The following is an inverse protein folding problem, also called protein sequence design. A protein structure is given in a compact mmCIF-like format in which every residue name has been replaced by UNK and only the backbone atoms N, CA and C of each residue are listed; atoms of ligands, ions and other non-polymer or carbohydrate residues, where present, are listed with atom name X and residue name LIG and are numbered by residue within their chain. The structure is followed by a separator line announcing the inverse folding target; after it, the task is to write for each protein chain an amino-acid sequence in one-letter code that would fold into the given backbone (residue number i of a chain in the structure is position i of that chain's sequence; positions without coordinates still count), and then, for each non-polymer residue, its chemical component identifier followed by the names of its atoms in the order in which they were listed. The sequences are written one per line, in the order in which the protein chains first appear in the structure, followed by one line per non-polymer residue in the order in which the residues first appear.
data_IF_161954580290
#
_entry.id   IF_161954580290
#
_cell.length_a   1.000
_cell.length_b   1.000
_cell.length_c   1.000
_cell.angle_alpha   90.00
_cell.angle_beta   90.00
_cell.angle_gamma   90.00
#
_symmetry.space_group_name_H-M   'P 1'
#
loop_
_entity.id
_entity.type
_entity.pdbx_description
1 polymer ?
#
# COMPACT_ATOMS: atom_id res chain seq x y z
N UNK A 1 9.04 4.28 17.14
CA UNK A 1 8.52 4.02 16.27
C UNK A 1 7.42 4.05 15.26
N UNK A 2 7.59 5.07 14.36
CA UNK A 2 6.47 5.46 13.70
C UNK A 2 5.67 3.67 12.75
N UNK A 3 4.13 3.55 13.39
CA UNK A 3 4.11 2.65 12.61
C UNK A 3 3.22 2.93 11.40
N UNK A 4 3.05 2.07 10.92
CA UNK A 4 1.99 2.31 9.01
C UNK A 4 0.96 2.49 9.44
N UNK A 5 0.24 3.43 8.96
CA UNK A 5 -1.47 3.36 8.89
C UNK A 5 -1.83 3.22 7.68
N UNK A 6 -2.35 1.94 7.51
CA UNK A 6 -2.95 1.46 6.16
C UNK A 6 -4.41 1.60 5.59
N UNK A 7 -4.48 2.28 4.32
CA UNK A 7 -5.78 2.73 3.95
C UNK A 7 -5.88 1.83 2.91
N UNK A 8 -7.21 0.80 3.07
CA UNK A 8 -7.58 0.45 1.86
C UNK A 8 -7.84 1.10 0.47
N UNK A 9 -7.57 0.42 -0.75
CA UNK A 9 -7.90 1.44 -2.18
C UNK A 9 -9.39 0.90 -2.10
N UNK A 10 -9.54 2.18 -3.17
CA UNK A 10 -11.44 2.64 -3.67
C UNK A 10 -11.23 1.55 -4.16
N UNK A 11 -10.61 0.99 -5.16
CA UNK A 11 -10.53 -0.31 -6.45
C UNK A 11 -11.06 -1.28 -5.73
N UNK A 12 -10.58 -1.53 -4.86
CA UNK A 12 -10.38 -2.85 -3.89
C UNK A 12 -12.40 -3.28 -3.17
N UNK A 13 -12.95 -2.88 -3.83
CA UNK A 13 -14.71 -2.32 -3.28
C UNK A 13 -15.71 -3.04 -4.40
N UNK A 14 -15.13 -3.25 -5.60
CA UNK A 14 -15.69 -3.85 -7.13
C UNK A 14 -16.58 -5.06 -7.08
N UNK A 15 -15.72 -6.19 -7.01
CA UNK A 15 -16.22 -7.49 -6.59
C UNK A 15 -15.34 -8.18 -4.85
N UNK A 16 -15.93 -9.43 -4.94
CA UNK A 16 -15.36 -10.03 -3.67
C UNK A 16 -14.05 -10.90 -3.54
N UNK A 17 -13.70 -10.66 -5.27
CA UNK A 17 -12.02 -11.37 -5.24
C UNK A 17 -11.69 -10.78 -5.92
N UNK A 18 -11.90 -9.23 -5.84
CA UNK A 18 -10.55 -7.69 -6.61
C UNK A 18 -9.16 -8.08 -5.73
N UNK A 19 -8.19 -7.95 -6.02
CA UNK A 19 -7.29 -7.29 -6.01
C UNK A 19 -7.26 -6.81 -4.64
N UNK A 20 -7.39 -7.26 -3.70
CA UNK A 20 -7.29 -5.93 -1.97
C UNK A 20 -5.96 -5.59 -1.94
N UNK A 21 -5.51 -4.36 -2.07
CA UNK A 21 -4.12 -3.62 -1.82
C UNK A 21 -4.49 -2.69 -0.43
N UNK A 22 -3.57 -2.71 -0.07
CA UNK A 22 -3.62 -1.43 1.32
C UNK A 22 -2.38 -0.35 1.55
N UNK A 23 -1.98 0.39 1.26
CA UNK A 23 -1.28 1.38 1.14
C UNK A 23 -1.12 2.60 2.29
N UNK A 24 0.56 2.46 3.19
CA UNK A 24 0.48 3.49 4.40
C UNK A 24 1.48 4.44 3.60
N UNK A 25 1.48 5.98 3.92
CA UNK A 25 2.13 7.00 3.31
C UNK A 25 2.45 7.77 4.59
N UNK A 26 2.08 7.32 5.72
CA UNK A 26 2.15 8.33 7.06
C UNK A 26 3.31 8.48 7.28
N UNK A 27 4.49 7.58 6.51
CA UNK A 27 6.06 7.37 6.95
C UNK A 27 6.45 7.95 6.03
N UNK A 28 7.26 9.38 6.46
CA UNK A 28 8.46 9.81 5.65
C UNK A 28 9.67 8.89 5.25
N UNK A 29 9.97 9.08 3.66
CA UNK A 29 10.70 8.16 2.78
C UNK A 29 9.91 6.86 2.52
N UNK A 30 9.03 6.57 3.02
CA UNK A 30 8.99 5.20 2.60
C UNK A 30 7.12 4.68 2.23
N UNK A 31 6.78 4.11 1.45
CA UNK A 31 5.53 3.70 1.15
C UNK A 31 5.26 2.31 1.29
N UNK A 32 4.57 2.00 2.38
CA UNK A 32 4.29 0.82 2.66
C UNK A 32 2.82 -0.07 2.11
N UNK A 33 3.00 -1.07 1.24
CA UNK A 33 2.36 -1.75 0.76
C UNK A 33 2.13 -3.04 1.19
N UNK A 34 0.63 -3.51 1.71
CA UNK A 34 0.10 -5.03 2.35
C UNK A 34 -1.17 -5.47 1.24
N UNK A 35 -1.18 -6.96 1.18
CA UNK A 35 -2.60 -7.60 0.74
C UNK A 35 -3.42 -7.48 2.38
N UNK A 36 -4.50 -6.58 1.85
CA UNK A 36 -5.40 -6.88 2.84
C UNK A 36 -6.09 -7.84 3.00
N UNK A 37 -6.00 -8.84 2.63
CA UNK A 37 -6.41 -10.60 2.61
C UNK A 37 -5.39 -11.11 4.03
N UNK A 38 -4.45 -10.39 4.08
CA UNK A 38 -3.23 -10.90 4.85
C UNK A 38 -2.47 -9.55 5.75
N UNK A 39 -3.28 -9.42 6.50
CA UNK A 39 -2.88 -8.15 7.13
C UNK A 39 -1.85 -8.55 7.96
N UNK A 40 -1.93 -9.61 8.58
CA UNK A 40 -0.37 -9.76 9.33
C UNK A 40 0.65 -10.26 8.54
N UNK A 41 0.79 -10.38 7.02
CA UNK A 41 1.84 -10.68 6.25
C UNK A 41 2.89 -9.98 5.67
N UNK A 42 3.75 -10.18 4.70
CA UNK A 42 5.07 -9.62 4.67
C UNK A 42 4.16 -7.99 4.35
N UNK A 43 5.02 -7.00 4.50
CA UNK A 43 4.36 -5.38 4.08
C UNK A 43 5.90 -5.56 2.75
N UNK A 44 5.51 -5.01 1.92
CA UNK A 44 6.50 -4.33 0.75
C UNK A 44 6.65 -2.62 0.99
N UNK A 45 7.80 -2.77 1.62
CA UNK A 45 8.26 -1.18 1.52
C UNK A 45 9.24 -0.72 0.34
N UNK A 46 8.81 0.81 -0.13
CA UNK A 46 9.27 0.98 -1.20
C UNK A 46 9.67 2.30 -0.79
N UNK A 47 10.46 3.38 -1.49
CA UNK A 47 11.20 4.79 -1.28
C UNK A 47 10.45 5.49 -1.53
N UNK A 48 9.83 6.59 -1.21
CA UNK A 48 9.29 7.72 -1.87
C UNK A 48 9.35 7.83 -3.11
N UNK A 49 10.25 8.32 -3.44
CA UNK A 49 10.77 8.73 -4.57
C UNK A 49 10.21 7.81 -5.56
N UNK A 50 10.27 6.26 -5.61
CA UNK A 50 10.45 5.19 -6.15
C UNK A 50 9.10 5.22 -6.79
N UNK A 51 8.30 5.89 -5.82
CA UNK A 51 6.80 5.22 -5.34
C UNK A 51 6.10 6.33 -6.24
N UNK A 52 6.70 7.25 -6.34
CA UNK A 52 6.07 8.24 -7.47
C UNK A 52 6.38 8.52 -9.02
N UNK A 53 7.50 7.70 -9.14
CA UNK A 53 7.91 7.17 -10.32
C UNK A 53 7.03 6.31 -10.88
N UNK A 54 6.96 5.11 -10.02
CA UNK A 54 6.04 4.34 -10.04
C UNK A 54 4.43 5.10 -10.60
N UNK A 55 4.06 5.84 -9.94
CA UNK A 55 2.69 5.86 -9.77
C UNK A 55 2.58 6.90 -10.89
N UNK A 56 3.38 7.90 -11.79
CA UNK A 56 3.74 8.32 -12.97
C UNK A 56 3.61 7.90 -13.89
N UNK A 57 3.64 6.81 -14.13
CA UNK A 57 4.38 5.32 -15.49
C UNK A 57 3.02 5.13 -15.56
N UNK A 58 2.42 4.38 -15.17
CA UNK A 58 1.21 3.21 -15.00
C UNK A 58 0.09 4.15 -15.59
#
# INVERSE_FOLDING_TARGET
MTRFEFVKSSYSSVTTDSDCVEVATNVAGTVAVRDSKRADGAVVEVGDLAWAVFARTV
#
